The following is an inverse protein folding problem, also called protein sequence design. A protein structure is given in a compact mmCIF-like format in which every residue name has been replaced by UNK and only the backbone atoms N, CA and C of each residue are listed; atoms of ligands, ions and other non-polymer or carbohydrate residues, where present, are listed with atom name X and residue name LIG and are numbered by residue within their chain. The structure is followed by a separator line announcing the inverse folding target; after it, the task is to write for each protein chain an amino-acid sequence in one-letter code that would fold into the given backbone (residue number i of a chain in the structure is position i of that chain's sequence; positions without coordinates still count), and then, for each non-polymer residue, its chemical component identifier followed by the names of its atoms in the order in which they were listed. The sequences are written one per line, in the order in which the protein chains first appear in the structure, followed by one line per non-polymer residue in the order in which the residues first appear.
data_IF_878658149024
#
_entry.id   IF_878658149024
#
_cell.length_a   1.000
_cell.length_b   1.000
_cell.length_c   1.000
_cell.angle_alpha   90.00
_cell.angle_beta   90.00
_cell.angle_gamma   90.00
#
_symmetry.space_group_name_H-M   'P 1'
#
loop_
_entity.id
_entity.type
_entity.pdbx_description
1 polymer ?
#
# COMPACT_ATOMS: atom_id res chain seq x y z
N UNK A 1 3.65 8.73 -21.28
CA UNK A 1 2.87 7.45 -20.32
C UNK A 1 1.83 6.76 -20.18
N UNK A 2 1.39 7.22 -20.98
CA UNK A 2 -0.36 6.45 -21.48
C UNK A 2 0.52 5.14 -21.93
N UNK A 3 1.53 4.70 -22.73
CA UNK A 3 2.03 3.96 -23.58
C UNK A 3 2.90 3.15 -23.03
N UNK A 4 3.57 3.49 -22.23
CA UNK A 4 4.49 3.05 -21.28
C UNK A 4 3.58 2.31 -20.11
N UNK A 5 2.54 2.94 -19.26
CA UNK A 5 2.08 2.28 -18.71
C UNK A 5 1.58 0.83 -19.15
N UNK A 6 1.23 1.10 -20.00
CA UNK A 6 0.66 -1.01 -21.03
C UNK A 6 2.15 -1.60 -21.91
N UNK A 7 3.08 -1.04 -21.04
CA UNK A 7 4.22 -2.05 -21.75
C UNK A 7 4.10 -3.48 -21.73
N UNK A 8 4.31 -4.03 -22.41
CA UNK A 8 4.63 -5.57 -21.93
C UNK A 8 5.75 -6.14 -21.19
N UNK A 9 6.76 -5.43 -21.89
CA UNK A 9 7.88 -6.20 -20.71
C UNK A 9 8.10 -4.77 -19.85
N UNK A 10 7.84 -5.74 -18.57
CA UNK A 10 7.80 -4.94 -17.02
C UNK A 10 9.18 -3.82 -17.05
N UNK A 11 9.89 -3.92 -17.82
CA UNK A 11 11.09 -3.02 -17.99
C UNK A 11 11.12 -1.45 -18.14
N UNK A 12 10.12 -1.49 -19.27
CA UNK A 12 9.35 -0.51 -19.91
C UNK A 12 8.14 0.40 -18.90
N UNK A 13 7.42 -0.41 -18.10
CA UNK A 13 6.39 0.06 -17.69
C UNK A 13 6.94 0.92 -16.75
N UNK A 14 5.69 2.34 -16.79
CA UNK A 14 6.24 3.60 -16.06
C UNK A 14 4.92 4.15 -15.13
N UNK A 15 4.96 4.60 -14.20
CA UNK A 15 4.02 4.60 -12.97
C UNK A 15 3.90 5.86 -12.52
N UNK A 16 4.88 6.55 -12.46
CA UNK A 16 5.67 8.14 -12.11
C UNK A 16 4.63 9.59 -13.13
N UNK A 17 5.15 10.41 -12.88
CA UNK A 17 4.48 12.01 -13.52
C UNK A 17 5.93 12.89 -13.91
N UNK A 18 5.37 13.88 -14.50
CA UNK A 18 5.93 14.76 -14.49
C UNK A 18 5.12 16.21 -14.13
N UNK A 19 5.69 16.63 -13.39
CA UNK A 19 5.14 17.94 -12.48
C UNK A 19 6.27 19.28 -13.01
N UNK A 20 4.95 19.99 -13.71
CA UNK A 20 5.66 21.42 -13.94
C UNK A 20 4.94 22.52 -13.30
N UNK A 21 5.47 23.15 -12.71
CA UNK A 21 5.01 24.21 -12.17
C UNK A 21 5.26 25.57 -12.71
N UNK A 22 4.43 26.39 -13.15
CA UNK A 22 4.57 27.67 -13.79
C UNK A 22 4.37 28.82 -12.95
N UNK A 23 5.49 29.69 -13.00
CA UNK A 23 5.79 30.75 -11.89
C UNK A 23 5.23 31.88 -13.06
N UNK A 24 4.64 32.89 -11.74
CA UNK A 24 4.22 34.43 -12.25
C UNK A 24 4.94 35.03 -13.42
N UNK A 25 5.96 34.91 -13.27
CA UNK A 25 7.12 35.38 -14.20
C UNK A 25 7.46 34.59 -15.44
N UNK A 26 6.87 33.58 -15.86
CA UNK A 26 6.68 33.08 -16.94
C UNK A 26 7.88 31.98 -16.73
N UNK A 27 8.31 31.63 -15.69
CA UNK A 27 9.66 30.91 -15.18
C UNK A 27 8.72 29.17 -15.37
N UNK A 28 9.61 28.42 -15.15
CA UNK A 28 9.16 26.93 -15.06
C UNK A 28 10.07 26.16 -14.54
N UNK A 29 9.51 25.73 -13.28
CA UNK A 29 9.99 24.56 -12.30
C UNK A 29 9.47 23.32 -12.80
N UNK A 30 10.51 22.03 -13.03
CA UNK A 30 10.01 20.63 -13.76
C UNK A 30 10.44 19.94 -12.95
N UNK A 31 9.83 18.44 -12.50
CA UNK A 31 10.16 17.66 -11.77
C UNK A 31 9.65 16.21 -12.64
N UNK A 32 10.08 15.46 -12.70
CA UNK A 32 9.88 13.96 -13.36
C UNK A 32 10.15 12.73 -12.27
N UNK A 33 9.22 11.99 -12.25
CA UNK A 33 9.34 10.62 -11.85
C UNK A 33 8.81 9.30 -12.85
N UNK A 34 9.78 8.81 -13.16
CA UNK A 34 9.61 7.69 -14.06
C UNK A 34 8.62 6.62 -13.40
N UNK A 35 9.06 6.12 -12.16
CA UNK A 35 8.60 5.24 -11.13
C UNK A 35 8.71 5.92 -9.83
N UNK A 36 7.62 5.86 -9.40
CA UNK A 36 7.59 5.69 -7.54
C UNK A 36 8.75 5.17 -6.86
N UNK A 37 9.68 5.89 -6.16
CA UNK A 37 10.81 5.46 -5.57
C UNK A 37 10.50 3.89 -4.73
N UNK A 38 9.63 3.61 -4.05
CA UNK A 38 8.66 2.41 -3.82
C UNK A 38 9.12 1.30 -4.68
N UNK A 39 8.49 1.99 -5.81
CA UNK A 39 8.50 0.76 -6.92
C UNK A 39 9.74 -0.10 -7.00
N UNK A 40 9.22 -1.13 -7.82
CA UNK A 40 10.45 -2.37 -8.01
C UNK A 40 11.81 -1.80 -8.68
N UNK A 41 11.00 -0.77 -9.46
CA UNK A 41 12.33 0.16 -10.92
C UNK A 41 12.39 1.49 -10.20
N UNK A 42 11.92 1.55 -9.30
CA UNK A 42 12.37 2.82 -8.44
C UNK A 42 13.68 3.05 -7.78
N UNK A 43 13.96 4.19 -7.44
CA UNK A 43 14.88 4.39 -6.34
C UNK A 43 15.71 3.85 -5.29
N UNK A 44 14.06 3.28 -4.47
CA UNK A 44 14.29 2.67 -3.09
C UNK A 44 13.33 2.10 -2.73
N UNK A 45 13.16 0.86 -3.95
CA UNK A 45 12.35 -0.52 -3.86
C UNK A 45 11.97 -0.73 -2.38
N UNK A 46 10.55 -0.88 -2.58
CA UNK A 46 10.23 -1.71 -0.58
C UNK A 46 10.57 -3.18 -0.93
N UNK A 47 10.83 -3.14 0.24
CA UNK A 47 11.14 -4.69 0.11
C UNK A 47 10.22 -5.17 1.55
N UNK A 48 10.14 -6.29 2.48
CA UNK A 48 9.63 -6.69 3.48
C UNK A 48 9.45 -5.81 4.82
N UNK A 49 10.50 -5.65 4.90
CA UNK A 49 10.94 -4.44 5.83
C UNK A 49 9.76 -3.30 5.88
N UNK A 50 10.03 -2.29 4.56
CA UNK A 50 9.05 -0.90 4.45
C UNK A 50 7.91 -1.51 4.43
N UNK A 51 7.79 -2.32 4.18
CA UNK A 51 6.27 -2.95 3.95
C UNK A 51 5.68 -3.14 5.16
N UNK A 52 6.25 -3.82 5.99
CA UNK A 52 5.68 -4.01 7.24
C UNK A 52 6.14 -2.65 8.06
N UNK A 53 6.97 -2.08 8.15
CA UNK A 53 7.22 -0.36 8.71
C UNK A 53 5.88 0.51 8.23
N UNK A 54 5.27 0.84 6.88
CA UNK A 54 4.39 1.28 6.79
C UNK A 54 3.22 0.71 7.31
N UNK A 55 2.97 -0.62 6.95
CA UNK A 55 1.80 -1.21 7.82
C UNK A 55 1.93 -0.59 9.84
N UNK A 56 2.65 -0.77 9.88
CA UNK A 56 2.53 -0.42 11.65
C UNK A 56 2.62 1.04 11.42
N UNK A 57 2.76 1.79 10.66
CA UNK A 57 2.87 3.67 11.00
C UNK A 57 1.46 3.78 10.49
N UNK A 58 0.78 2.78 9.38
CA UNK A 58 -0.45 3.63 9.33
C UNK A 58 -1.85 2.79 9.69
N UNK A 59 -1.09 1.83 11.05
CA UNK A 59 -2.34 1.32 11.78
C UNK A 59 -1.94 1.94 13.23
N UNK A 60 -0.98 3.17 13.40
CA UNK A 60 -1.20 3.70 14.51
C UNK A 60 -2.67 4.35 14.34
N UNK A 61 -2.90 4.52 15.95
CA UNK A 61 -4.27 5.30 16.37
C UNK A 61 -5.16 4.29 15.91
N UNK A 62 -5.64 3.32 15.05
CA UNK A 62 -6.39 2.56 14.33
C UNK A 62 -6.74 1.13 14.98
N UNK A 63 -5.51 0.36 15.11
CA UNK A 63 -5.52 -0.81 15.91
C UNK A 63 -4.69 -0.69 16.78
N UNK A 64 -4.57 -2.21 17.57
CA UNK A 64 -4.01 -2.10 18.84
C UNK A 64 -2.07 -2.79 18.27
N UNK A 65 -1.31 -2.64 18.92
CA UNK A 65 -0.09 -3.05 18.08
C UNK A 65 0.40 -4.65 18.21
N UNK A 66 -0.48 -5.10 19.03
CA UNK A 66 -0.17 -6.71 19.36
C UNK A 66 -1.29 -7.26 18.45
N UNK A 67 -2.41 -6.28 17.96
CA UNK A 67 -3.26 -7.16 16.75
C UNK A 67 -2.32 -7.22 15.45
N UNK A 68 -1.92 -6.18 15.17
CA UNK A 68 -0.79 -5.80 13.89
C UNK A 68 0.47 -6.73 13.87
N UNK A 69 0.70 -7.36 14.92
CA UNK A 69 1.84 -8.44 15.39
C UNK A 69 1.27 -9.77 15.03
N UNK A 70 0.15 -10.10 15.42
CA UNK A 70 -1.01 -11.14 15.36
C UNK A 70 -0.79 -11.05 14.11
N UNK A 71 -1.53 -10.48 13.12
CA UNK A 71 -1.66 -9.95 11.11
C UNK A 71 -0.45 -10.50 10.70
N UNK A 72 0.40 -9.69 11.03
CA UNK A 72 1.91 -9.91 10.38
C UNK A 72 2.50 -11.66 10.44
N UNK A 73 2.33 -12.10 11.94
CA UNK A 73 2.98 -13.41 12.17
C UNK A 73 2.18 -14.47 11.28
N UNK A 74 0.89 -13.91 11.13
CA UNK A 74 0.34 -15.08 10.18
C UNK A 74 0.43 -14.67 8.34
N UNK A 75 0.71 -13.85 8.33
CA UNK A 75 1.07 -13.30 7.14
C UNK A 75 2.50 -13.90 6.89
N UNK A 76 2.94 -14.16 8.18
CA UNK A 76 4.80 -14.58 7.50
C UNK A 76 4.50 -16.20 7.33
N UNK A 77 3.67 -17.33 7.22
CA UNK A 77 3.18 -18.31 7.68
C UNK A 77 2.53 -18.62 6.47
N UNK A 78 2.10 -18.09 5.36
CA UNK A 78 0.91 -18.17 5.24
C UNK A 78 0.81 -19.73 3.80
N UNK A 79 2.03 -20.15 3.60
CA UNK A 79 1.85 -22.06 3.25
C UNK A 79 1.25 -22.60 4.48
N UNK A 80 1.42 -22.21 5.66
CA UNK A 80 1.52 -23.05 6.77
C UNK A 80 0.21 -22.98 7.52
N UNK A 81 -0.72 -22.17 7.49
CA UNK A 81 -2.32 -22.04 8.07
C UNK A 81 -2.62 -22.65 7.83
N UNK A 82 -3.81 -22.83 9.09
CA UNK A 82 -4.79 -24.00 8.92
C UNK A 82 -6.05 -23.09 8.73
N UNK A 83 -6.90 -24.02 7.98
CA UNK A 83 -8.09 -23.13 7.94
C UNK A 83 -9.04 -22.24 8.85
N UNK A 84 -8.39 -22.24 10.53
CA UNK A 84 -8.97 -21.54 11.35
C UNK A 84 -8.09 -20.60 11.34
N UNK A 85 -6.95 -20.51 11.29
CA UNK A 85 -6.13 -19.73 10.96
C UNK A 85 -5.93 -18.36 9.64
N UNK A 86 -6.57 -18.87 8.49
CA UNK A 86 -6.84 -18.22 7.44
C UNK A 86 -8.43 -17.63 7.67
N UNK A 87 -9.38 -18.35 8.41
CA UNK A 87 -10.39 -17.29 8.76
C UNK A 87 -9.84 -16.08 9.82
N UNK A 88 -8.25 -15.69 9.94
CA UNK A 88 -8.10 -14.98 11.01
C UNK A 88 -6.97 -13.82 10.45
N UNK A 89 -7.00 -14.17 8.83
CA UNK A 89 -5.90 -12.98 8.24
C UNK A 89 -6.48 -11.66 8.08
N UNK A 90 -7.95 -11.10 8.77
CA UNK A 90 -8.46 -9.83 8.78
C UNK A 90 -7.87 -9.04 9.90
N UNK A 91 -7.38 -8.33 9.77
CA UNK A 91 -7.38 -7.16 10.79
C UNK A 91 -8.66 -7.03 11.66
N UNK A 92 -8.60 -6.93 13.13
CA UNK A 92 -9.65 -6.02 13.66
C UNK A 92 -9.38 -5.02 14.05
N UNK A 93 -10.13 -4.39 14.46
CA UNK A 93 -10.30 -2.80 15.39
C UNK A 93 -11.14 -2.77 16.34
N UNK A 94 -11.30 -1.91 17.21
CA UNK A 94 -12.06 -1.48 18.11
C UNK A 94 -13.47 -1.25 17.65
N UNK A 95 -14.36 -1.40 18.04
CA UNK A 95 -15.78 -0.88 17.25
C UNK A 95 -15.86 0.60 17.42
N UNK A 96 -15.27 1.26 18.32
CA UNK A 96 -15.31 2.91 18.46
C UNK A 96 -14.70 3.51 17.60
N UNK A 97 -13.77 2.99 16.40
CA UNK A 97 -12.88 3.58 15.70
C UNK A 97 -13.71 3.50 14.54
N UNK A 98 -14.91 2.65 14.34
CA UNK A 98 -15.72 2.50 13.00
C UNK A 98 -16.82 3.57 13.11
N UNK A 99 -17.01 3.76 11.89
CA UNK A 99 -17.93 4.69 11.88
C UNK A 99 -19.44 4.32 11.05
N UNK A 100 -19.16 2.84 10.61
CA UNK A 100 -20.51 1.88 10.45
C UNK A 100 -19.85 0.55 10.86
N UNK A 101 -19.71 0.71 12.00
CA UNK A 101 -19.55 -0.85 12.52
C UNK A 101 -20.33 -2.16 12.55
N UNK A 102 -21.41 -1.89 11.61
CA UNK A 102 -22.48 -3.05 11.47
C UNK A 102 -22.07 -3.58 10.16
N UNK A 103 -22.13 -5.35 10.64
CA UNK A 103 -21.60 -5.80 9.55
C UNK A 103 -22.90 -5.98 8.81
N UNK A 104 -23.04 -5.17 7.18
CA UNK A 104 -23.79 -5.44 6.04
C UNK A 104 -23.69 -6.64 5.12
N UNK A 105 -24.72 -7.47 5.44
CA UNK A 105 -24.03 -8.96 4.45
C UNK A 105 -24.30 -8.65 3.22
N UNK A 106 -24.17 -7.63 2.53
CA UNK A 106 -24.62 -7.07 1.21
C UNK A 106 -23.29 -6.43 0.98
N UNK A 107 -22.53 -8.21 0.64
CA UNK A 107 -20.99 -8.12 -0.14
C UNK A 107 -20.94 -6.99 -1.40
N UNK A 108 -19.87 -6.68 -1.46
CA UNK A 108 -19.44 -5.98 -2.83
C UNK A 108 -19.68 -7.28 -4.21
N UNK A 109 -20.30 -7.35 -4.41
CA UNK A 109 -19.99 -7.74 -6.10
C UNK A 109 -19.56 -7.67 -6.74
#
# INVERSE_FOLDING_TARGET
WTQAYHDPDFRGKKFGAEVVVTMKNGDHVVQRLDNPNAHSLGARPFTRPEYVGKLRSMSEDVAESSEIDRFIGLVERLEELSADEVARLNVEVPAHVLEDATADRVGIL
#
